data_IF_057372291939
#
_entry.id   IF_057372291939
#
_cell.length_a   1.000
_cell.length_b   1.000
_cell.length_c   1.000
_cell.angle_alpha   90.00
_cell.angle_beta   90.00
_cell.angle_gamma   90.00
#
_symmetry.space_group_name_H-M   'P 1'
#
loop_
_entity.id
_entity.type
_entity.pdbx_description
1 polymer ?
#
# COMPACT_ATOMS: atom_id res chain seq x y z
N UNK A 1 -0.50 -6.27 -15.79
CA UNK A 1 -1.32 -5.17 -15.49
C UNK A 1 -0.70 -4.17 -16.56
N UNK A 2 -1.29 -3.26 -17.02
CA UNK A 2 -0.94 -1.71 -17.18
C UNK A 2 0.09 -1.35 -16.52
N UNK A 3 0.97 -1.34 -16.36
CA UNK A 3 1.73 -0.31 -15.88
C UNK A 3 1.98 0.88 -16.58
N UNK A 4 1.98 2.01 -15.46
CA UNK A 4 2.04 3.11 -16.66
C UNK A 4 3.69 3.48 -16.13
N UNK A 5 4.16 2.79 -16.63
CA UNK A 5 5.87 3.09 -16.76
C UNK A 5 5.93 3.82 -18.13
N UNK A 6 6.01 5.08 -18.25
CA UNK A 6 6.33 6.25 -19.29
C UNK A 6 4.90 6.49 -19.99
N UNK A 7 4.05 6.98 -19.04
CA UNK A 7 2.78 7.80 -19.46
C UNK A 7 2.86 8.90 -20.00
N UNK A 8 3.91 9.68 -19.68
CA UNK A 8 4.12 10.75 -20.19
C UNK A 8 4.41 10.98 -22.03
N UNK A 9 4.65 9.91 -22.34
CA UNK A 9 5.20 9.93 -23.90
C UNK A 9 3.50 9.89 -24.74
N UNK A 10 2.95 9.80 -24.55
CA UNK A 10 1.54 9.62 -25.69
C UNK A 10 0.23 9.21 -24.12
N UNK A 11 -0.18 10.59 -23.46
CA UNK A 11 -1.02 10.72 -22.41
C UNK A 11 -2.55 10.29 -22.85
N UNK A 12 -2.45 10.48 -24.14
CA UNK A 12 -4.03 10.72 -24.73
C UNK A 12 -4.59 9.24 -25.08
N UNK A 13 -3.38 8.99 -25.48
CA UNK A 13 -3.55 7.16 -26.18
C UNK A 13 -3.66 6.27 -24.73
N UNK A 14 -2.97 6.42 -23.42
CA UNK A 14 -3.07 5.76 -22.48
C UNK A 14 -3.98 6.00 -21.72
N UNK A 15 -4.93 7.20 -21.49
CA UNK A 15 -6.16 7.02 -21.22
C UNK A 15 -7.22 6.79 -22.20
N UNK A 16 -6.90 6.88 -23.40
CA UNK A 16 -8.22 5.94 -23.85
C UNK A 16 -7.71 4.51 -23.87
N UNK A 17 -6.85 3.36 -24.43
CA UNK A 17 -6.84 2.72 -23.57
C UNK A 17 -7.14 2.26 -22.33
N UNK A 18 -6.98 3.10 -21.05
CA UNK A 18 -7.49 2.71 -19.68
C UNK A 18 -9.02 3.01 -19.67
N UNK A 19 -9.73 4.11 -20.89
CA UNK A 19 -10.69 3.90 -21.07
C UNK A 19 -11.90 2.12 -21.67
N UNK A 20 -10.93 2.34 -22.28
CA UNK A 20 -11.30 0.97 -23.64
C UNK A 20 -11.78 0.00 -22.44
N UNK A 21 -10.38 -0.27 -21.60
CA UNK A 21 -10.21 -1.46 -20.55
C UNK A 21 -11.34 -1.62 -19.88
N UNK A 22 -11.73 -0.53 -18.80
CA UNK A 22 -12.48 0.10 -18.14
C UNK A 22 -14.18 -0.29 -18.40
N UNK A 23 -14.08 0.67 -19.80
CA UNK A 23 -15.09 0.14 -20.15
C UNK A 23 -15.90 -1.28 -20.54
N UNK A 24 -14.91 -2.15 -21.31
CA UNK A 24 -14.88 -3.60 -21.25
C UNK A 24 -14.86 -4.82 -20.47
N UNK A 25 -14.19 -4.04 -19.29
CA UNK A 25 -14.12 -5.12 -18.45
C UNK A 25 -15.61 -5.13 -17.60
N UNK A 26 -16.68 -6.27 -16.72
CA UNK A 26 -17.20 -6.22 -15.74
C UNK A 26 -16.76 -5.77 -14.82
N UNK A 27 -17.55 -4.89 -13.91
CA UNK A 27 -16.84 -3.71 -12.99
C UNK A 27 -17.08 -4.17 -11.77
N UNK A 28 -17.59 -5.45 -11.52
CA UNK A 28 -16.87 -6.64 -10.28
C UNK A 28 -15.90 -6.73 -10.43
N UNK A 29 -15.28 -7.31 -11.43
CA UNK A 29 -13.97 -7.40 -11.70
C UNK A 29 -12.92 -6.56 -11.42
N UNK A 30 -13.33 -5.32 -11.96
CA UNK A 30 -12.59 -4.11 -11.51
C UNK A 30 -12.83 -3.71 -10.00
N UNK A 31 -13.60 -3.77 -9.20
CA UNK A 31 -13.76 -2.89 -7.74
C UNK A 31 -12.50 -3.72 -6.91
N UNK A 32 -12.30 -4.66 -6.84
CA UNK A 32 -10.60 -5.45 -6.15
C UNK A 32 -9.87 -4.56 -6.58
N UNK A 33 -9.65 -3.97 -7.46
CA UNK A 33 -8.34 -3.26 -8.34
C UNK A 33 -8.23 -1.90 -8.21
N UNK A 34 -9.62 -1.41 -7.12
CA UNK A 34 -9.83 0.12 -7.86
C UNK A 34 -8.48 1.33 -7.47
N UNK A 35 -7.41 1.12 -5.84
CA UNK A 35 -6.95 1.51 -5.74
C UNK A 35 -5.48 2.05 -6.59
N UNK A 36 -5.49 0.20 -7.34
CA UNK A 36 -4.50 0.35 -8.20
C UNK A 36 -4.55 0.85 -9.75
N UNK A 37 -5.99 0.96 -10.22
CA UNK A 37 -6.71 1.71 -11.57
C UNK A 37 -6.39 2.99 -11.10
N UNK A 38 -6.78 3.82 -10.15
CA UNK A 38 -6.59 5.20 -9.57
C UNK A 38 -4.92 5.68 -9.59
N UNK A 39 -4.19 4.76 -8.65
CA UNK A 39 -2.98 5.30 -8.51
C UNK A 39 -1.66 5.44 -9.95
N UNK A 40 -2.26 4.28 -11.24
CA UNK A 40 -2.12 3.80 -12.34
C UNK A 40 -2.55 5.47 -13.47
N UNK A 41 -3.78 5.78 -13.40
CA UNK A 41 -4.24 6.79 -14.08
C UNK A 41 -3.87 8.57 -13.33
N UNK A 42 -3.87 8.53 -11.95
CA UNK A 42 -3.34 9.62 -11.63
C UNK A 42 -2.76 10.88 -11.91
N UNK A 43 -1.48 10.19 -12.45
CA UNK A 43 -0.29 10.48 -13.12
C UNK A 43 -0.99 11.47 -14.47
N UNK A 44 -1.91 11.04 -15.24
CA UNK A 44 -2.56 11.54 -16.50
C UNK A 44 -3.35 12.88 -16.13
N UNK A 45 -3.43 12.74 -14.55
CA UNK A 45 -5.17 13.69 -14.37
C UNK A 45 -4.43 15.25 -15.01
N UNK A 46 -2.89 15.11 -15.19
CA UNK A 46 -2.28 16.98 -15.06
C UNK A 46 -2.49 17.12 -16.19
N UNK A 47 -2.64 16.00 -17.78
CA UNK A 47 -2.53 16.13 -19.03
C UNK A 47 -3.44 15.92 -19.51
N UNK A 48 -4.47 15.04 -19.45
CA UNK A 48 -6.28 14.90 -19.54
C UNK A 48 -6.88 14.52 -18.50
N UNK A 49 -6.88 15.74 -18.04
CA UNK A 49 -8.12 15.82 -16.81
C UNK A 49 -9.90 15.19 -17.05
N UNK A 50 -10.24 15.91 -18.39
CA UNK A 50 -11.01 15.67 -18.41
C UNK A 50 -11.88 14.22 -18.74
N UNK A 51 -10.69 13.36 -19.45
CA UNK A 51 -11.08 11.86 -20.04
C UNK A 51 -11.02 11.06 -18.83
N UNK A 52 -9.88 11.51 -18.10
CA UNK A 52 -9.51 10.85 -16.62
C UNK A 52 -11.02 11.02 -15.31
N UNK A 53 -11.31 12.02 -15.48
CA UNK A 53 -12.68 12.78 -15.13
C UNK A 53 -13.97 11.61 -15.39
N UNK A 54 -13.58 11.49 -16.61
CA UNK A 54 -14.88 10.73 -17.23
C UNK A 54 -15.23 9.22 -16.72
N UNK A 55 -13.37 8.93 -16.57
CA UNK A 55 -13.48 7.46 -15.76
C UNK A 55 -13.62 7.33 -14.93
N UNK A 56 -13.33 7.86 -13.65
CA UNK A 56 -13.12 7.98 -12.47
C UNK A 56 -14.87 8.20 -11.94
N UNK A 57 -15.32 9.17 -12.86
CA UNK A 57 -16.97 9.51 -12.71
C UNK A 57 -17.75 7.64 -12.96
N UNK A 58 -17.25 6.83 -14.14
CA UNK A 58 -17.60 5.90 -14.60
C UNK A 58 -17.87 4.66 -13.03
N UNK A 59 -16.06 4.97 -12.67
CA UNK A 59 -15.75 3.86 -11.70
C UNK A 59 -16.74 4.22 -10.52
N UNK A 60 -16.90 5.82 -9.62
CA UNK A 60 -17.22 5.79 -8.14
C UNK A 60 -18.42 6.60 -8.13
N UNK A 61 -19.13 7.04 -9.01
CA UNK A 61 -20.23 7.26 -9.16
C UNK A 61 -21.46 6.70 -9.55
N UNK A 62 -21.30 6.22 -11.29
CA UNK A 62 -22.09 5.66 -12.27
C UNK A 62 -22.34 4.15 -11.65
N UNK A 63 -21.11 3.62 -10.57
CA UNK A 63 -21.33 2.16 -10.93
C UNK A 63 -20.93 2.04 -8.99
N UNK A 64 -21.49 3.19 -8.26
CA UNK A 64 -21.13 3.11 -6.25
C UNK A 64 -21.75 1.74 -6.09
N UNK A 65 -22.68 1.29 -5.99
CA UNK A 65 -23.13 0.12 -5.68
C UNK A 65 -22.25 -1.13 -6.07
N UNK A 66 -21.46 -0.66 -6.96
CA UNK A 66 -20.45 -2.38 -6.82
C UNK A 66 -19.31 -2.13 -6.62
N UNK A 67 -18.85 -1.21 -6.46
CA UNK A 67 -17.68 -0.50 -5.58
C UNK A 67 -17.28 -0.16 -4.61
N UNK A 68 -18.19 -0.04 -3.74
CA UNK A 68 -18.35 1.11 -2.48
C UNK A 68 -17.76 0.63 -1.30
N UNK A 69 -17.17 -1.36 -1.47
CA UNK A 69 -16.78 -2.04 -0.35
C UNK A 69 -14.97 -1.61 -0.13
N UNK A 70 -15.17 -1.46 -1.63
CA UNK A 70 -13.27 -0.76 -1.74
C UNK A 70 -13.02 0.55 -2.27
N UNK A 71 -14.22 1.54 -2.36
CA UNK A 71 -14.06 2.86 -1.81
C UNK A 71 -13.04 4.00 -1.03
N UNK A 72 -13.05 2.58 0.44
CA UNK A 72 -12.09 3.07 1.16
C UNK A 72 -10.64 2.98 0.97
N UNK A 73 -10.31 2.23 0.14
CA UNK A 73 -8.72 1.98 -0.30
C UNK A 73 -8.36 3.13 -1.49
N UNK A 74 -9.12 3.88 -1.48
CA UNK A 74 -8.76 5.42 -2.17
C UNK A 74 -8.37 6.70 -0.76
N UNK A 75 -8.12 6.26 -0.04
CA UNK A 75 -7.90 6.63 0.89
C UNK A 75 -6.52 8.36 0.92
N UNK A 76 -5.78 7.55 -0.18
CA UNK A 76 -5.16 8.42 -0.61
C UNK A 76 -5.44 9.86 -1.97
N UNK A 77 -6.55 9.57 -2.65
CA UNK A 77 -7.28 10.56 -3.44
C UNK A 77 -7.77 11.71 -3.12
N UNK A 78 -6.80 13.02 -3.40
CA UNK A 78 -7.31 14.00 -2.47
C UNK A 78 -6.09 15.41 -3.61
N UNK A 79 -6.73 15.38 -5.26
CA UNK A 79 -6.36 15.94 -5.89
C UNK A 79 -7.39 16.96 -6.63
N UNK A 80 -7.39 18.63 -6.28
CA UNK A 80 -8.23 19.70 -6.59
C UNK A 80 -8.74 19.92 -8.01
N UNK A 81 -7.87 18.62 -9.33
CA UNK A 81 -8.20 18.61 -10.60
C UNK A 81 -9.30 17.36 -10.64
N UNK A 82 -9.28 16.82 -9.55
CA UNK A 82 -10.54 15.68 -9.40
C UNK A 82 -11.88 16.37 -9.63
N UNK A 83 -12.80 15.32 -10.43
CA UNK A 83 -14.47 16.07 -10.49
C UNK A 83 -15.05 15.81 -8.42
N UNK A 84 -15.66 17.36 -8.58
CA UNK A 84 -15.91 17.36 -7.25
C UNK A 84 -16.95 16.50 -6.58
N UNK A 85 -18.13 15.59 -7.62
CA UNK A 85 -18.64 14.54 -6.70
C UNK A 85 -17.77 13.00 -6.89
N UNK A 86 -17.08 12.65 -7.30
CA UNK A 86 -16.30 11.78 -7.19
C UNK A 86 -15.54 11.99 -5.59
N UNK A 87 -15.17 12.99 -6.15
CA UNK A 87 -14.36 13.66 -4.31
C UNK A 87 -15.50 13.60 -3.20
N UNK A 88 -16.67 13.72 -3.26
CA UNK A 88 -17.67 13.81 -2.61
C UNK A 88 -18.01 12.06 -1.82
N UNK A 89 -18.00 11.23 -2.95
CA UNK A 89 -18.24 9.37 -3.09
C UNK A 89 -17.02 9.20 -2.77
N UNK A 90 -15.77 8.98 -2.76
CA UNK A 90 -14.77 9.13 -1.95
C UNK A 90 -14.63 9.44 -0.35
N UNK A 91 -14.64 10.72 -0.42
CA UNK A 91 -14.66 11.22 1.34
C UNK A 91 -15.90 10.20 1.93
N UNK A 92 -17.12 10.47 1.67
CA UNK A 92 -18.17 9.83 2.27
C UNK A 92 -17.75 8.29 3.09
N UNK A 93 -17.00 7.23 1.82
CA UNK A 93 -16.42 6.01 2.43
C UNK A 93 -14.85 6.26 3.33
N UNK A 94 -14.26 7.05 2.79
CA UNK A 94 -12.97 7.17 3.57
C UNK A 94 -13.55 7.88 4.97
N UNK A 95 -14.26 8.58 5.43
CA UNK A 95 -14.33 9.83 6.76
C UNK A 95 -14.30 8.57 8.47
N UNK A 96 -15.25 7.47 7.91
CA UNK A 96 -14.58 6.67 8.99
C UNK A 96 -13.44 6.98 9.55
N UNK A 97 -12.39 6.50 8.77
CA UNK A 97 -10.99 6.34 9.03
C UNK A 97 -10.62 7.48 9.76
N UNK A 98 -10.93 8.39 9.76
CA UNK A 98 -10.54 9.97 10.06
C UNK A 98 -10.88 9.94 11.59
N UNK A 99 -12.14 9.16 12.34
CA UNK A 99 -12.49 9.05 13.48
C UNK A 99 -11.38 7.91 14.02
N UNK A 100 -10.35 7.62 13.57
CA UNK A 100 -10.13 6.23 14.07
C UNK A 100 -8.28 7.27 15.28
N UNK A 101 -8.35 6.64 16.40
CA UNK A 101 -7.18 7.18 16.92
C UNK A 101 -5.94 6.29 15.96
N UNK A 102 -4.60 6.73 16.62
CA UNK A 102 -3.83 6.31 16.04
C UNK A 102 -3.10 4.82 15.81
N UNK A 103 -3.53 4.17 17.07
CA UNK A 103 -3.44 2.68 16.59
C UNK A 103 -4.62 2.13 16.12
N UNK A 104 -5.38 2.65 16.09
CA UNK A 104 -6.58 1.95 14.67
C UNK A 104 -6.11 1.88 13.30
N UNK A 105 -5.58 3.01 13.23
CA UNK A 105 -5.12 3.85 11.71
C UNK A 105 -3.74 3.14 11.80
N UNK A 106 -2.49 2.92 12.25
CA UNK A 106 -1.47 1.81 12.07
C UNK A 106 -2.18 0.31 11.56
N UNK A 107 -3.17 -0.22 12.42
CA UNK A 107 -3.46 -1.39 12.09
C UNK A 107 -3.94 -1.42 10.70
N UNK A 108 -5.19 -0.63 10.59
CA UNK A 108 -5.89 -0.67 9.27
C UNK A 108 -4.76 -0.73 8.08
N UNK A 109 -3.51 0.03 8.61
CA UNK A 109 -2.78 0.29 7.12
C UNK A 109 -1.67 -0.26 7.27
N UNK A 110 -1.73 -1.76 7.95
CA UNK A 110 -0.50 -2.81 7.92
C UNK A 110 -0.78 -3.43 7.13
N UNK A 111 -2.48 -3.96 6.37
CA UNK A 111 -2.84 -4.76 5.37
C UNK A 111 -2.34 -4.01 3.96
N UNK A 112 -2.23 -2.51 3.42
CA UNK A 112 -1.84 -1.68 2.78
C UNK A 112 0.02 -1.97 2.35
N UNK A 113 0.41 -2.06 3.57
CA UNK A 113 1.90 -1.94 3.88
C UNK A 113 2.71 -3.49 2.73
N UNK A 114 1.91 -4.12 3.22
CA UNK A 114 1.65 -5.85 2.88
C UNK A 114 1.01 -6.12 1.40
N UNK A 115 0.57 -5.05 0.49
CA UNK A 115 -0.17 -5.08 -0.44
C UNK A 115 0.57 -5.56 -1.71
N UNK A 116 0.14 -6.14 -2.82
CA UNK A 116 1.36 -6.53 -4.00
C UNK A 116 1.92 -5.53 -4.99
N UNK A 117 1.16 -4.52 -5.04
CA UNK A 117 1.76 -3.44 -5.74
C UNK A 117 2.17 -2.39 -4.98
N UNK A 118 3.06 -2.36 -5.31
CA UNK A 118 3.95 -1.13 -4.57
C UNK A 118 3.91 0.18 -4.63
N UNK A 119 3.17 0.66 -5.53
CA UNK A 119 2.70 1.78 -5.86
C UNK A 119 1.57 2.56 -4.34
N UNK A 120 1.06 1.02 -4.45
CA UNK A 120 -0.62 0.94 -3.27
C UNK A 120 0.47 1.02 -1.64
N UNK A 121 1.38 0.37 -2.11
CA UNK A 121 2.18 0.36 -0.79
C UNK A 121 2.68 1.83 -0.28
N UNK A 122 3.45 2.52 -1.26
CA UNK A 122 3.71 4.01 -0.80
C UNK A 122 2.89 5.26 -0.69
N UNK A 123 1.84 5.14 -1.18
CA UNK A 123 0.71 5.97 -0.95
C UNK A 123 0.47 5.72 0.42
N UNK A 124 0.24 4.50 0.83
CA UNK A 124 0.47 3.82 2.35
C UNK A 124 0.96 4.47 3.52
N UNK A 125 1.93 4.21 2.95
CA UNK A 125 3.41 4.58 3.74
C UNK A 125 3.52 6.24 4.00
N UNK A 126 3.14 7.11 2.65
CA UNK A 126 3.19 8.37 2.90
C UNK A 126 1.93 9.12 3.77
N UNK A 127 0.54 8.48 3.50
CA UNK A 127 -0.54 8.68 4.40
C UNK A 127 0.11 8.14 5.62
N UNK A 128 0.16 7.13 6.17
CA UNK A 128 0.34 6.64 7.59
C UNK A 128 1.48 7.77 7.85
N UNK A 129 2.69 8.27 7.34
CA UNK A 129 3.68 9.22 7.93
C UNK A 129 2.95 10.67 8.10
N UNK A 130 1.83 10.82 7.45
CA UNK A 130 1.03 12.28 8.31
C UNK A 130 0.07 12.15 9.22
N UNK A 131 -0.24 10.62 9.74
CA UNK A 131 -0.91 10.54 11.16
C UNK A 131 -0.22 9.91 11.81
N UNK A 132 1.29 10.32 11.60
CA UNK A 132 2.37 9.89 12.43
C UNK A 132 2.62 11.09 13.27
N UNK A 133 2.78 12.11 12.07
CA UNK A 133 2.93 13.56 12.97
C UNK A 133 2.22 14.07 13.29
N UNK A 134 0.56 13.80 13.01
CA UNK A 134 -0.69 14.61 13.48
C UNK A 134 -1.08 13.92 14.65
N UNK A 135 -0.50 12.75 15.29
CA UNK A 135 -1.31 12.20 16.77
C UNK A 135 0.65 12.16 17.30
N UNK A 136 1.68 13.07 17.34
CA UNK A 136 2.66 12.85 18.16
C UNK A 136 2.62 12.12 19.22
N UNK A 137 1.66 12.68 20.53
CA UNK A 137 1.61 12.30 21.75
C UNK A 137 1.34 10.78 21.94
N UNK A 138 0.09 10.77 21.04
CA UNK A 138 -0.03 9.12 21.15
C UNK A 138 0.63 7.92 20.50
N UNK A 139 1.74 8.21 19.91
CA UNK A 139 2.39 7.72 19.06
C UNK A 139 3.88 7.47 20.42
N UNK A 140 4.00 8.42 21.18
CA UNK A 140 5.08 8.64 22.16
C UNK A 140 4.62 7.93 23.35
N UNK A 141 3.53 8.10 23.59
CA UNK A 141 2.54 6.62 24.51
C UNK A 141 3.01 5.82 24.08
N UNK A 142 2.66 5.00 23.04
CA UNK A 142 2.65 3.97 22.30
C UNK A 142 4.27 3.24 22.14
N UNK A 143 5.13 4.06 22.27
CA UNK A 143 6.74 3.47 21.99
C UNK A 143 7.09 3.51 23.60
N UNK A 144 6.77 4.49 24.56
CA UNK A 144 7.61 4.83 25.70
C UNK A 144 6.64 4.09 26.98
N UNK A 145 5.98 3.19 26.83
CA UNK A 145 4.48 3.30 27.60
C UNK A 145 4.94 2.14 28.95
N UNK A 146 5.38 2.17 30.08
CA UNK A 146 5.31 1.42 31.04
C UNK A 146 5.65 -0.16 31.09
N UNK A 147 4.49 -0.38 30.45
CA UNK A 147 4.12 -1.74 29.35
C UNK A 147 4.73 -2.17 28.53
N UNK A 148 6.02 -1.27 28.25
CA UNK A 148 7.07 -1.93 27.45
C UNK A 148 6.29 -1.26 25.58
N UNK A 149 6.74 -1.09 24.55
CA UNK A 149 6.56 -0.86 23.05
C UNK A 149 4.91 -1.44 22.66
N UNK A 150 4.26 -0.63 22.15
CA UNK A 150 2.91 -1.83 21.72
C UNK A 150 2.82 -2.34 20.34
N UNK A 151 2.66 -3.37 20.23
CA UNK A 151 2.76 -4.66 19.79
C UNK A 151 2.83 -4.16 18.17
N UNK A 152 1.68 -3.17 17.26
CA UNK A 152 1.40 -2.57 16.70
C UNK A 152 2.43 -1.99 15.55
N UNK A 153 3.46 -0.80 16.56
CA UNK A 153 4.58 0.01 16.41
C UNK A 153 5.77 -1.27 16.20
N UNK A 154 5.76 -2.72 16.77
CA UNK A 154 6.47 -3.70 16.40
C UNK A 154 6.31 -4.07 15.37
N UNK A 155 5.42 -4.64 14.94
CA UNK A 155 4.71 -5.11 13.30
C UNK A 155 5.15 -3.92 12.22
N UNK A 156 4.95 -2.99 12.65
CA UNK A 156 5.21 -1.68 11.34
C UNK A 156 6.62 -1.46 11.67
N UNK A 157 7.44 -1.57 12.44
CA UNK A 157 8.96 -1.21 12.18
C UNK A 157 9.50 -2.46 11.50
N UNK A 158 8.89 -4.26 11.87
CA UNK A 158 9.77 -5.06 10.77
C UNK A 158 8.91 -4.56 9.28
N UNK A 159 7.58 -4.19 9.11
CA UNK A 159 7.75 -4.32 7.78
C UNK A 159 8.14 -3.08 7.29
N UNK A 160 9.00 -2.33 7.74
CA UNK A 160 9.23 -1.30 6.97
C UNK A 160 10.77 -1.61 7.04
N UNK A 161 11.38 -2.09 7.80
CA UNK A 161 12.86 -3.09 7.73
C UNK A 161 12.89 -3.51 6.46
N UNK A 162 11.87 -4.50 5.87
CA UNK A 162 11.87 -5.37 4.95
C UNK A 162 11.46 -3.88 3.83
N UNK A 163 10.85 -3.44 3.98
CA UNK A 163 10.90 -2.30 2.78
C UNK A 163 11.69 -1.72 2.16
N UNK A 164 12.44 -1.41 3.51
CA UNK A 164 13.62 -0.73 2.91
C UNK A 164 14.97 -1.57 2.25
N UNK A 165 14.74 -2.89 2.15
CA UNK A 165 15.21 -3.77 1.47
C UNK A 165 14.97 -4.32 -0.10
N UNK A 166 13.68 -3.27 -0.54
CA UNK A 166 13.13 -4.04 -1.47
C UNK A 166 14.24 -3.33 -2.81
N UNK A 167 13.82 -3.40 -4.04
CA UNK A 167 14.75 -2.52 -5.06
C UNK A 167 14.15 -1.44 -5.11
N UNK A 168 12.77 -1.15 -5.70
CA UNK A 168 12.31 0.23 -6.07
C UNK A 168 12.95 1.28 -4.66
N UNK A 169 13.44 2.48 -5.20
CA UNK A 169 13.80 4.11 -4.37
C UNK A 169 13.04 4.48 -3.93
N UNK A 170 11.46 4.83 -4.43
CA UNK A 170 10.63 5.26 -3.48
C UNK A 170 10.03 4.66 -3.02
N UNK A 171 9.81 3.33 -3.04
CA UNK A 171 9.42 2.75 -1.48
C UNK A 171 10.58 2.63 -0.16
N UNK A 172 11.60 2.48 -0.49
CA UNK A 172 12.80 2.77 0.58
C UNK A 172 12.65 4.19 0.45
N UNK A 173 12.51 5.05 -0.05
CA UNK A 173 12.54 6.26 0.83
C UNK A 173 11.55 6.47 1.32
N UNK A 174 10.01 6.28 1.27
CA UNK A 174 9.09 6.34 1.60
C UNK A 174 9.16 5.29 3.15
N UNK A 175 9.54 4.28 3.35
CA UNK A 175 9.97 3.44 4.70
C UNK A 175 10.76 4.78 5.39
N UNK A 176 12.01 4.78 4.54
CA UNK A 176 13.34 5.64 5.64
C UNK A 176 12.03 7.05 6.42
N UNK A 177 11.74 7.95 5.36
CA UNK A 177 10.89 8.43 6.04
C UNK A 177 9.63 8.16 7.47
N UNK A 178 9.27 7.26 7.19
CA UNK A 178 8.47 7.01 8.16
C UNK A 178 8.70 6.25 9.19
N UNK A 179 9.94 5.30 9.25
CA UNK A 179 10.93 4.81 10.19
C UNK A 179 11.33 6.14 11.11
N UNK A 180 11.91 7.55 10.17
CA UNK A 180 12.13 8.98 11.02
C UNK A 180 11.11 9.17 11.84
N UNK A 181 10.26 9.51 11.43
CA UNK A 181 9.15 9.52 11.87
C UNK A 181 8.49 9.04 13.10
N UNK A 182 8.89 7.64 13.63
CA UNK A 182 8.78 7.02 14.91
C UNK A 182 10.30 7.47 15.67
N UNK A 183 11.15 7.61 14.90
CA UNK A 183 12.14 8.67 15.66
C UNK A 183 12.88 7.38 16.52
N UNK A 184 14.06 7.54 17.70
CA UNK A 184 14.77 7.29 18.31
C UNK A 184 14.02 5.43 19.23
N UNK A 185 13.82 4.25 18.81
CA UNK A 185 13.61 3.12 19.58
C UNK A 185 14.18 2.35 20.37
N UNK A 186 14.50 2.20 21.15
CA UNK A 186 15.61 1.69 22.12
C UNK A 186 15.34 0.16 21.70
N UNK A 187 16.52 -0.43 21.52
CA UNK A 187 16.49 -2.23 20.57
C UNK A 187 16.46 -2.96 21.89
N UNK A 188 16.58 -2.32 23.32
CA UNK A 188 15.87 -3.15 24.64
C UNK A 188 14.01 -3.42 24.46
N UNK A 189 13.52 -2.45 24.06
CA UNK A 189 11.98 -2.35 24.06
C UNK A 189 11.19 -3.09 22.86
N UNK A 190 12.07 -3.75 21.63
CA UNK A 190 11.59 -4.31 20.64
C UNK A 190 11.83 -5.95 21.06
N UNK A 191 10.96 -6.85 21.06
CA UNK A 191 11.30 -8.46 21.17
C UNK A 191 12.18 -8.69 20.36
N UNK A 192 13.04 -9.60 21.57
CA UNK A 192 14.20 -10.13 20.98
C UNK A 192 13.88 -11.22 20.07
N UNK A 193 14.17 -11.16 19.08
CA UNK A 193 13.80 -11.78 18.00
C UNK A 193 15.29 -12.51 17.69
N UNK A 194 16.16 -13.35 18.78
CA UNK A 194 16.36 -14.30 18.50
C UNK A 194 15.80 -15.17 17.81
N UNK A 195 15.75 -15.70 16.53
CA UNK A 195 15.21 -16.56 15.28
C UNK A 195 13.52 -17.05 15.61
N UNK A 196 13.01 -16.31 15.63
CA UNK A 196 11.52 -17.10 15.50
C UNK A 196 11.50 -18.60 14.59
N UNK A 197 11.28 -18.86 16.01
CA UNK A 197 11.15 -20.24 15.63
C UNK A 197 9.75 -20.75 15.19
N UNK A 198 9.72 -20.70 13.47
CA UNK A 198 8.68 -21.21 12.76
C UNK A 198 9.46 -22.37 11.68
N UNK A 199 10.41 -22.26 11.05
CA UNK A 199 11.42 -22.68 10.47
C UNK A 199 12.21 -23.75 11.51
N UNK A 200 11.72 -24.73 11.73
CA UNK A 200 12.60 -25.60 12.71
C UNK A 200 14.05 -25.64 12.42
N UNK A 201 14.59 -25.19 12.51
CA UNK A 201 16.19 -25.20 12.02
C UNK A 201 16.29 -26.77 11.63
N UNK A 202 16.77 -26.65 10.68
CA UNK A 202 16.57 -28.28 10.03
C UNK A 202 17.92 -28.54 9.95
N UNK A 203 17.60 -29.43 11.02
CA UNK A 203 19.21 -29.82 11.59
C UNK A 203 19.82 -30.93 9.91
N UNK A 204 19.18 -31.81 9.36
CA UNK A 204 19.53 -32.08 8.73
C UNK A 204 18.91 -32.33 7.06
N UNK A 205 19.70 -32.16 6.46
CA UNK A 205 19.53 -32.36 4.67
C UNK A 205 18.72 -33.14 4.19
N UNK A 206 18.41 -34.42 5.08
CA UNK A 206 16.84 -34.95 4.62
C UNK A 206 15.78 -34.95 5.47
N UNK A 207 15.54 -33.96 6.07
CA UNK A 207 14.40 -33.17 6.77
C UNK A 207 13.60 -32.70 5.53
N UNK A 208 11.95 -33.26 5.95
CA UNK A 208 11.57 -32.58 4.82
C UNK A 208 11.15 -31.09 4.43
N UNK A 209 11.43 -30.81 5.98
CA UNK A 209 11.12 -29.13 6.14
C UNK A 209 12.43 -28.49 5.28
N UNK A 210 13.51 -29.24 5.14
CA UNK A 210 14.87 -28.61 4.51
C UNK A 210 14.49 -28.96 3.19
N UNK A 211 13.97 -29.74 2.63
CA UNK A 211 13.61 -30.37 1.18
C UNK A 211 12.57 -29.27 0.70
N UNK A 212 11.49 -29.04 1.30
CA UNK A 212 10.58 -28.20 1.13
C UNK A 212 10.99 -26.46 0.94
N UNK A 213 11.23 -26.07 2.09
CA UNK A 213 12.15 -25.06 1.92
C UNK A 213 12.93 -24.36 0.83
N UNK A 214 14.01 -25.62 0.67
CA UNK A 214 14.89 -25.29 -0.02
C UNK A 214 14.33 -25.07 -1.93
N UNK A 215 13.63 -25.95 -1.58
CA UNK A 215 12.49 -26.36 -2.99
C UNK A 215 12.02 -25.15 -3.46
N UNK A 216 11.13 -24.37 -2.47
CA UNK A 216 10.55 -23.07 -2.19
C UNK A 216 10.99 -21.86 -2.54
N UNK A 217 12.76 -21.70 -2.38
CA UNK A 217 13.36 -20.87 -1.95
C UNK A 217 14.26 -20.91 -3.51
N UNK A 218 14.21 -22.14 -4.10
CA UNK A 218 14.60 -22.37 -5.57
C UNK A 218 13.84 -21.90 -6.68
N UNK A 219 12.45 -21.99 -6.32
CA UNK A 219 11.17 -21.74 -6.99
C UNK A 219 11.25 -19.94 -7.44
N UNK A 220 11.51 -19.83 -6.12
CA UNK A 220 10.89 -17.87 -5.51
C UNK A 220 12.79 -17.26 -6.55
N UNK A 221 13.34 -17.91 -6.33
CA UNK A 221 14.73 -17.13 -7.23
C UNK A 221 14.76 -17.54 -8.54
N UNK A 222 14.63 -18.43 -9.07
CA UNK A 222 13.98 -18.79 -11.02
C UNK A 222 12.84 -17.77 -11.11
N UNK A 223 11.67 -17.87 -10.64
CA UNK A 223 10.69 -16.64 -10.59
C UNK A 223 11.46 -15.43 -11.01
N UNK A 224 12.46 -14.90 -10.27
CA UNK A 224 12.37 -13.88 -9.87
C UNK A 224 13.98 -13.44 -10.92
N UNK A 225 14.20 -14.52 -11.89
CA UNK A 225 14.65 -14.45 -13.07
C UNK A 225 14.33 -14.42 -14.12
N UNK A 226 12.93 -15.11 -14.26
CA UNK A 226 12.28 -14.69 -15.09
C UNK A 226 11.41 -13.81 -15.38
N UNK A 227 11.08 -12.83 -14.69
CA UNK A 227 10.80 -11.07 -14.68
C UNK A 227 11.91 -10.16 -14.65
N UNK A 228 12.96 -10.49 -16.10
CA UNK A 228 13.83 -9.02 -16.11
C UNK A 228 12.71 -7.96 -16.17
N UNK A 229 13.19 -7.48 -15.41
CA UNK A 229 12.85 -6.02 -15.55
C UNK A 229 14.19 -4.95 -14.91
#
# INVERSE_FOLDING_TARGET
>A
MLQATNCDQHPELNVEVWDAFIRTCKIESLSPHLALIFVSILPLLGLCSRQVNDIFKYLIVENEENTKNFIPDLFFVNNDKIDHEVLIVIKRYTKAMEKYNLKQKIKTFLKYLTHEATEVKIQALRQLKKYLEQNREELDIMILNYNGIDSVIVELVDILTTGCREKDDQLKLACGQLIGELGAIEPSHLPKRCSHDDHSFSFYIHEDSFIIGCLTELIKGLQSEYNPQ
#
